data_IF_731616080393
#
_entry.id   IF_731616080393
#
_cell.length_a   1.000
_cell.length_b   1.000
_cell.length_c   1.000
_cell.angle_alpha   90.00
_cell.angle_beta   90.00
_cell.angle_gamma   90.00
#
_symmetry.space_group_name_H-M   'P 1'
#
loop_
_entity.id
_entity.type
_entity.pdbx_description
1 polymer ?
#
# COMPACT_ATOMS: atom_id res chain seq x y z
N UNK A 1 23.30 21.34 54.03
CA UNK A 1 22.60 21.16 54.93
C UNK A 1 21.17 21.65 55.65
N UNK A 2 19.87 21.26 55.60
CA UNK A 2 18.79 21.60 55.61
C UNK A 2 18.16 22.90 54.47
N UNK A 3 16.89 22.86 54.29
CA UNK A 3 15.65 21.42 54.41
C UNK A 3 14.49 22.47 53.59
N UNK A 4 14.27 21.57 53.18
CA UNK A 4 12.73 21.99 52.14
C UNK A 4 11.55 22.68 52.86
N UNK A 5 10.50 23.44 51.92
CA UNK A 5 9.51 23.19 52.39
C UNK A 5 8.62 23.47 50.85
N UNK A 6 7.78 22.55 50.66
CA UNK A 6 6.80 22.51 49.87
C UNK A 6 5.86 23.58 50.24
N UNK A 7 5.20 24.54 49.04
CA UNK A 7 3.12 24.29 48.90
C UNK A 7 2.84 24.43 47.49
N UNK A 8 1.71 23.16 47.36
CA UNK A 8 1.27 22.65 45.97
C UNK A 8 -0.27 23.34 46.12
N UNK A 9 -0.50 24.18 44.89
CA UNK A 9 -1.49 24.21 44.95
C UNK A 9 -1.52 24.51 43.13
N UNK A 10 -1.99 23.66 42.06
CA UNK A 10 -3.01 23.24 41.85
C UNK A 10 -3.95 24.13 40.41
N UNK A 11 -3.75 23.85 39.49
CA UNK A 11 -4.05 24.06 38.24
C UNK A 11 -3.87 23.11 37.28
N UNK A 12 -4.72 21.79 37.37
CA UNK A 12 -4.96 20.87 36.49
C UNK A 12 -5.61 21.70 35.58
N UNK A 13 -4.76 21.97 33.94
CA UNK A 13 -5.10 22.39 32.89
C UNK A 13 -5.17 21.14 32.45
N UNK A 14 -6.50 20.19 32.00
CA UNK A 14 -6.55 19.28 31.41
C UNK A 14 -7.23 19.96 30.19
N UNK A 15 -6.38 20.04 28.87
CA UNK A 15 -7.11 20.23 27.42
C UNK A 15 -6.47 18.82 27.02
N UNK A 16 -7.14 17.62 26.90
CA UNK A 16 -8.20 17.73 25.78
C UNK A 16 -7.18 17.80 24.29
N UNK A 17 -5.94 17.68 24.27
CA UNK A 17 -5.44 17.24 22.97
C UNK A 17 -5.79 15.59 22.93
N UNK A 18 -7.14 16.00 22.32
CA UNK A 18 -7.19 14.20 21.39
C UNK A 18 -6.82 14.50 20.20
N UNK A 19 -5.80 14.17 20.42
CA UNK A 19 -4.86 13.63 18.56
C UNK A 19 -5.73 13.30 17.88
N UNK A 20 -6.55 13.73 17.20
CA UNK A 20 -6.98 13.11 16.14
C UNK A 20 -6.22 12.79 15.38
N UNK A 21 -5.95 11.10 15.92
CA UNK A 21 -5.19 10.36 14.75
C UNK A 21 -5.77 9.77 13.74
N UNK A 22 -5.94 11.06 12.41
CA UNK A 22 -6.37 10.55 11.63
C UNK A 22 -5.50 9.92 10.88
N UNK A 23 -6.49 8.87 10.83
CA UNK A 23 -6.15 7.71 9.94
C UNK A 23 -5.02 8.82 8.78
N UNK A 24 -3.72 8.95 8.81
CA UNK A 24 -2.98 9.61 7.49
C UNK A 24 -2.68 8.39 6.44
N UNK A 25 -3.67 8.12 5.79
CA UNK A 25 -2.73 7.24 4.55
C UNK A 25 -1.37 7.21 4.34
N UNK A 26 -1.09 5.76 4.42
CA UNK A 26 0.22 6.00 3.62
C UNK A 26 0.69 6.53 2.61
N UNK A 27 1.10 7.68 2.78
CA UNK A 27 1.74 8.67 1.66
C UNK A 27 3.16 8.33 0.96
N UNK A 28 3.30 8.03 -0.63
CA UNK A 28 4.71 7.98 -0.99
C UNK A 28 5.31 9.53 -0.84
N UNK A 29 6.74 9.48 -0.70
CA UNK A 29 7.99 10.24 -0.59
C UNK A 29 8.41 10.46 -1.62
N UNK A 30 8.80 11.91 -1.74
CA UNK A 30 9.43 12.14 -2.48
C UNK A 30 10.48 12.33 -3.17
N UNK A 31 11.66 11.70 -1.77
CA UNK A 31 12.60 11.65 -1.92
C UNK A 31 13.25 10.10 -1.88
N UNK A 32 12.25 9.28 -2.02
CA UNK A 32 12.94 7.87 -1.96
C UNK A 32 13.17 7.15 -3.38
N UNK A 33 13.63 6.18 -3.16
CA UNK A 33 13.82 5.40 -4.41
C UNK A 33 12.65 4.71 -4.77
N UNK A 34 12.26 5.36 -5.75
CA UNK A 34 11.06 3.95 -6.65
C UNK A 34 11.52 2.62 -7.01
N UNK A 35 10.39 1.59 -7.14
CA UNK A 35 10.86 0.12 -7.28
C UNK A 35 9.53 -0.05 -8.20
N UNK A 36 10.24 -0.28 -9.28
CA UNK A 36 8.82 -0.62 -9.99
C UNK A 36 8.98 -2.37 -10.98
N UNK A 37 8.14 -2.94 -11.20
CA UNK A 37 8.37 -4.57 -12.08
C UNK A 37 6.92 -4.82 -11.63
N UNK A 38 7.00 -6.17 -11.43
CA UNK A 38 5.96 -6.90 -11.02
C UNK A 38 6.10 -8.00 -10.28
N UNK A 39 4.85 -8.83 -9.52
CA UNK A 39 4.56 -9.86 -8.69
C UNK A 39 3.89 -10.88 -9.60
N UNK A 40 3.71 -12.30 -9.59
CA UNK A 40 3.01 -13.24 -10.22
C UNK A 40 2.09 -13.73 -9.08
N UNK A 41 0.65 -13.33 -9.28
CA UNK A 41 -0.02 -13.94 -8.26
C UNK A 41 -0.40 -15.06 -9.01
N UNK A 42 -0.89 -16.60 -8.17
CA UNK A 42 -1.07 -17.73 -8.79
C UNK A 42 -2.89 -17.11 -9.53
N UNK A 43 -3.29 -16.59 -9.12
CA UNK A 43 -5.05 -16.62 -9.43
C UNK A 43 -5.44 -15.36 -10.15
N UNK A 44 -4.19 -14.63 -10.52
CA UNK A 44 -4.16 -13.24 -11.60
C UNK A 44 -3.54 -12.96 -12.16
N UNK A 45 -2.70 -14.20 -12.59
CA UNK A 45 -1.44 -14.16 -13.33
C UNK A 45 -0.47 -12.80 -12.60
N UNK A 46 0.29 -12.49 -13.91
CA UNK A 46 1.47 -11.11 -13.37
C UNK A 46 1.18 -9.55 -13.16
N UNK A 47 1.72 -9.05 -12.37
CA UNK A 47 0.47 -7.79 -11.71
C UNK A 47 1.67 -6.70 -11.72
N UNK A 48 1.25 -5.59 -12.16
CA UNK A 48 2.33 -4.44 -12.40
C UNK A 48 2.39 -4.25 -10.81
N UNK A 49 3.27 -3.64 -10.06
CA UNK A 49 3.85 -3.51 -8.65
C UNK A 49 5.22 -2.45 -8.49
N UNK A 50 4.44 -1.79 -7.82
CA UNK A 50 5.53 -0.49 -7.55
C UNK A 50 5.96 -0.55 -6.10
N UNK A 51 6.79 -0.14 -5.25
CA UNK A 51 7.63 0.26 -4.11
C UNK A 51 8.42 1.43 -4.02
N UNK A 52 8.16 1.86 -2.56
CA UNK A 52 8.87 2.33 -1.95
C UNK A 52 9.41 1.80 -1.18
N UNK A 53 10.63 2.17 -0.66
CA UNK A 53 11.93 1.99 0.68
C UNK A 53 12.24 2.64 1.26
N UNK A 54 12.04 3.07 2.49
CA UNK A 54 12.61 3.79 3.47
C UNK A 54 13.54 3.01 4.43
N UNK A 55 14.57 2.58 4.21
CA UNK A 55 15.92 2.27 4.64
C UNK A 55 16.08 2.39 6.28
N UNK A 56 16.14 3.74 6.39
CA UNK A 56 16.03 4.66 7.88
C UNK A 56 14.74 4.15 8.72
N UNK A 57 13.78 4.56 8.08
CA UNK A 57 12.75 4.35 8.96
C UNK A 57 12.57 2.76 8.96
N UNK A 58 13.20 1.26 8.48
CA UNK A 58 12.70 0.11 8.33
C UNK A 58 11.29 0.40 7.89
N UNK A 59 10.73 0.87 6.76
CA UNK A 59 9.60 0.65 6.40
C UNK A 59 9.23 1.52 5.02
N UNK A 60 8.22 1.43 4.16
CA UNK A 60 7.62 1.28 2.99
C UNK A 60 6.76 1.46 2.26
N UNK A 61 6.59 1.17 1.34
CA UNK A 61 5.11 1.41 0.18
C UNK A 61 5.00 0.53 -0.51
N UNK A 62 4.28 -0.13 -1.14
CA UNK A 62 3.90 -1.39 -1.87
C UNK A 62 2.54 -1.46 -2.43
N UNK A 63 2.82 -0.80 -3.79
CA UNK A 63 1.34 -0.77 -4.47
C UNK A 63 1.06 -1.94 -5.72
N UNK A 64 0.13 -2.51 -6.08
CA UNK A 64 -0.33 -3.10 -7.13
C UNK A 64 -1.76 -2.96 -7.55
N UNK A 65 -1.93 -1.31 -8.28
CA UNK A 65 -3.03 -1.09 -8.68
C UNK A 65 -4.63 -1.82 -9.09
N UNK A 66 -3.68 -2.91 -9.92
CA UNK A 66 -4.76 -3.62 -10.78
C UNK A 66 -5.46 -4.67 -10.00
N UNK A 67 -5.26 -4.98 -8.60
CA UNK A 67 -6.24 -5.38 -7.52
C UNK A 67 -6.13 -4.81 -6.44
N UNK A 68 -5.32 -4.02 -5.49
CA UNK A 68 -5.76 -2.84 -4.60
C UNK A 68 -5.04 -1.93 -4.76
N UNK A 69 -6.03 -1.24 -5.39
CA UNK A 69 -6.14 0.12 -5.43
C UNK A 69 -5.39 1.18 -4.23
N UNK A 70 -4.71 0.80 -3.35
CA UNK A 70 -4.53 1.71 -2.19
C UNK A 70 -3.32 0.78 -1.78
N UNK A 71 -2.53 1.76 -1.70
CA UNK A 71 -0.85 1.58 -0.89
C UNK A 71 -1.05 0.44 0.09
N UNK A 72 -0.19 -0.23 0.33
CA UNK A 72 -0.18 -1.49 1.35
C UNK A 72 1.30 -0.91 2.13
N UNK A 73 1.24 -0.70 3.48
CA UNK A 73 2.70 -0.69 4.12
C UNK A 73 3.54 -1.84 4.33
N UNK A 74 4.30 -1.24 3.82
CA UNK A 74 5.77 -2.45 4.65
C UNK A 74 6.23 -1.79 5.55
N UNK A 75 6.55 -3.04 6.35
CA UNK A 75 7.13 -2.63 7.69
C UNK A 75 8.25 -3.93 8.18
N UNK A 76 8.73 -4.07 8.68
CA UNK A 76 10.33 -4.40 9.43
C UNK A 76 11.09 -4.79 8.20
N UNK A 77 11.45 -3.72 7.42
CA UNK A 77 12.34 -3.68 6.37
C UNK A 77 13.98 -3.69 6.44
N UNK A 78 14.20 -5.18 6.27
CA UNK A 78 15.73 -4.86 6.84
C UNK A 78 16.69 -5.32 6.10
N UNK A 79 18.26 -4.76 6.08
CA UNK A 79 19.14 -5.14 4.46
C UNK A 79 20.01 -5.76 5.33
N UNK A 80 20.62 -6.85 5.07
CA UNK A 80 22.18 -7.83 5.51
C UNK A 80 22.73 -8.22 4.02
N UNK A 81 23.33 -7.50 3.83
CA UNK A 81 24.80 -7.98 2.31
C UNK A 81 23.30 -7.29 1.47
N UNK A 82 23.51 -8.34 0.47
CA UNK A 82 22.46 -8.49 -0.18
C UNK A 82 21.09 -8.55 -0.19
N UNK A 83 21.07 -9.42 0.75
CA UNK A 83 19.59 -10.29 1.89
C UNK A 83 18.76 -9.21 2.08
N UNK A 84 17.52 -8.95 1.78
CA UNK A 84 16.21 -8.24 2.52
C UNK A 84 15.16 -8.96 2.59
N UNK A 85 14.86 -8.28 3.60
CA UNK A 85 13.34 -8.55 4.28
C UNK A 85 12.78 -7.83 4.52
N UNK A 86 10.92 -7.70 5.02
CA UNK A 86 9.99 -7.11 4.62
C UNK A 86 8.77 -7.76 5.23
N UNK A 87 7.85 -6.99 5.99
CA UNK A 87 6.50 -7.47 5.97
C UNK A 87 5.73 -6.67 5.07
N UNK A 88 4.43 -7.05 4.16
CA UNK A 88 3.73 -6.24 3.33
C UNK A 88 2.20 -6.57 4.06
N UNK A 89 1.96 -5.67 4.53
CA UNK A 89 0.47 -5.29 5.32
C UNK A 89 -0.79 -5.13 4.33
N UNK A 90 -0.93 -6.52 4.24
CA UNK A 90 -2.86 -6.99 3.40
C UNK A 90 -3.81 -6.46 4.37
N UNK A 91 -5.16 -6.16 4.07
CA UNK A 91 -5.97 -6.24 5.16
C UNK A 91 -6.43 -7.75 5.28
N UNK A 92 -5.86 -9.08 5.00
CA UNK A 92 -5.99 -10.32 5.11
C UNK A 92 -5.05 -10.90 6.08
N UNK A 93 -4.39 -9.90 6.46
CA UNK A 93 -2.85 -10.54 7.55
C UNK A 93 -1.83 -10.26 6.35
N UNK A 94 -0.63 -9.81 7.10
CA UNK A 94 0.73 -9.77 6.77
C UNK A 94 1.26 -10.63 5.76
N UNK A 95 2.04 -10.56 4.88
CA UNK A 95 2.67 -11.65 4.36
C UNK A 95 3.77 -11.16 4.03
N UNK A 96 5.17 -12.06 4.14
CA UNK A 96 6.61 -11.98 4.59
C UNK A 96 7.18 -12.20 3.12
N UNK A 97 8.20 -11.20 3.26
CA UNK A 97 9.08 -11.14 1.65
C UNK A 97 10.73 -11.08 2.08
N UNK A 98 11.25 -12.48 1.17
CA UNK A 98 12.44 -12.75 1.14
C UNK A 98 12.83 -12.17 -0.23
N UNK A 99 13.82 -11.44 -0.29
CA UNK A 99 14.78 -10.93 -1.76
C UNK A 99 16.37 -10.67 -1.55
N UNK A 100 16.51 -10.67 -2.78
CA UNK A 100 17.91 -10.61 -2.74
C UNK A 100 18.02 -9.24 -3.64
N UNK A 101 18.66 -8.32 -3.27
CA UNK A 101 19.23 -7.02 -4.24
C UNK A 101 20.25 -7.06 -4.69
N UNK A 102 20.35 -7.02 -6.27
CA UNK A 102 21.63 -6.88 -7.39
C UNK A 102 21.67 -6.36 -8.36
N UNK A 103 22.56 -5.47 -8.65
CA UNK A 103 22.62 -4.45 -9.90
C UNK A 103 21.39 -3.52 -10.25
N UNK A 104 20.89 -3.11 -9.02
CA UNK A 104 19.70 -2.40 -8.92
C UNK A 104 17.94 -2.86 -9.31
N UNK A 105 18.08 -4.36 -9.07
CA UNK A 105 16.92 -5.23 -8.91
C UNK A 105 17.03 -5.93 -7.54
N UNK A 106 15.39 -6.14 -7.42
CA UNK A 106 15.21 -6.60 -5.96
C UNK A 106 14.26 -7.74 -6.00
N UNK A 107 15.09 -9.21 -6.40
CA UNK A 107 13.89 -10.46 -6.60
C UNK A 107 13.68 -11.11 -5.46
N UNK A 108 12.93 -11.62 -5.23
CA UNK A 108 11.96 -12.20 -4.08
C UNK A 108 10.75 -13.12 -4.14
N UNK A 109 10.22 -13.71 -3.04
CA UNK A 109 8.62 -14.36 -2.70
C UNK A 109 8.61 -13.90 -1.51
N UNK A 110 7.27 -13.25 -1.99
CA UNK A 110 5.83 -12.99 -0.90
C UNK A 110 5.35 -14.41 -0.59
N UNK A 111 5.39 -14.57 0.97
CA UNK A 111 5.23 -15.73 1.32
C UNK A 111 3.71 -15.79 2.57
N UNK A 112 2.75 -15.56 2.45
CA UNK A 112 1.59 -15.59 3.24
C UNK A 112 0.89 -17.06 3.69
N UNK A 113 0.73 -16.93 4.67
CA UNK A 113 -0.06 -18.22 5.28
C UNK A 113 -1.66 -18.66 4.44
N UNK A 114 -1.27 -20.27 4.27
CA UNK A 114 -2.57 -20.57 3.07
C UNK A 114 -2.47 -19.97 1.82
N UNK A 115 -1.67 -19.24 1.76
CA UNK A 115 -1.60 -18.78 0.41
C UNK A 115 -0.47 -19.44 -0.49
N UNK A 116 -0.13 -19.70 -1.76
CA UNK A 116 1.28 -19.90 -2.40
C UNK A 116 1.85 -18.99 -2.13
N UNK A 117 3.59 -18.86 -2.29
CA UNK A 117 4.33 -17.97 -2.75
C UNK A 117 4.09 -17.47 -4.23
N UNK A 118 4.11 -16.15 -4.04
CA UNK A 118 3.91 -15.07 -4.88
C UNK A 118 5.90 -14.26 -5.62
N UNK A 119 6.59 -15.10 -6.35
CA UNK A 119 7.45 -13.98 -6.60
C UNK A 119 7.43 -12.93 -7.44
N UNK A 120 8.46 -12.18 -7.23
CA UNK A 120 8.44 -10.48 -7.60
C UNK A 120 9.65 -10.20 -8.23
N UNK A 121 9.47 -9.48 -9.00
CA UNK A 121 11.07 -8.92 -9.37
C UNK A 121 10.70 -6.88 -9.61
N UNK A 122 11.66 -6.38 -8.94
CA UNK A 122 11.38 -4.65 -9.26
C UNK A 122 12.62 -4.18 -9.38
N UNK A 123 12.87 -3.34 -10.42
CA UNK A 123 13.89 -2.57 -10.45
C UNK A 123 14.00 -1.41 -10.00
N UNK A 124 14.80 -0.58 -9.51
CA UNK A 124 15.24 0.85 -9.10
C UNK A 124 15.41 1.76 -10.63
N UNK A 125 14.17 2.67 -10.14
CA UNK A 125 14.23 3.76 -11.07
C UNK A 125 14.55 4.71 -10.01
N UNK A 126 14.92 6.02 -10.55
CA UNK A 126 14.95 7.54 -10.18
C UNK A 126 13.96 8.10 -9.34
N UNK A 127 14.32 8.29 -8.15
CA UNK A 127 13.71 9.21 -7.29
C UNK A 127 12.83 10.03 -7.73
N UNK A 128 11.34 9.73 -7.42
CA UNK A 128 10.29 10.16 -7.32
C UNK A 128 9.13 10.00 -6.54
N UNK A 129 8.09 10.88 -6.36
CA UNK A 129 6.82 10.47 -6.10
C UNK A 129 5.95 9.10 -7.09
N UNK A 130 5.68 7.96 -6.22
CA UNK A 130 4.35 7.39 -7.20
C UNK A 130 3.66 7.99 -7.86
N UNK A 131 3.25 7.93 -8.67
CA UNK A 131 1.90 8.07 -9.79
C UNK A 131 0.80 7.83 -8.62
N UNK A 132 0.11 9.07 -7.99
CA UNK A 132 -0.98 9.36 -7.13
C UNK A 132 -2.03 8.19 -8.09
N UNK A 133 -2.49 7.40 -7.89
CA UNK A 133 -4.23 6.71 -8.14
C UNK A 133 -4.88 7.65 -8.11
N UNK A 134 -4.95 8.67 -9.19
CA UNK A 134 -5.97 9.64 -8.78
C UNK A 134 -7.57 8.79 -8.45
N UNK A 135 -8.18 8.64 -7.41
CA UNK A 135 -9.33 8.26 -7.16
C UNK A 135 -10.28 8.99 -7.95
N UNK A 136 -10.98 8.29 -8.29
CA UNK A 136 -11.85 9.29 -8.91
C UNK A 136 -12.89 9.56 -8.18
N UNK A 137 -13.22 10.61 -8.41
CA UNK A 137 -13.86 12.01 -7.56
C UNK A 137 -15.26 10.99 -7.13
N UNK A 138 -15.94 11.31 -5.91
CA UNK A 138 -17.23 10.77 -5.58
C UNK A 138 -18.19 11.01 -6.25
N UNK A 139 -18.14 11.73 -7.43
CA UNK A 139 -18.86 12.49 -8.93
C UNK A 139 -18.44 12.01 -9.77
N UNK A 140 -17.52 11.25 -10.08
CA UNK A 140 -16.92 11.16 -11.11
C UNK A 140 -17.86 9.36 -11.68
N UNK A 141 -18.12 9.32 -12.60
CA UNK A 141 -18.88 8.31 -12.90
C UNK A 141 -17.81 6.95 -13.32
N UNK A 142 -18.54 6.06 -12.91
CA UNK A 142 -18.11 4.45 -13.31
C UNK A 142 -17.94 4.39 -14.81
N UNK A 143 -16.35 4.40 -15.03
CA UNK A 143 -15.97 3.59 -16.01
C UNK A 143 -15.61 2.27 -16.24
N UNK A 144 -16.12 1.58 -17.09
CA UNK A 144 -16.10 0.51 -17.23
C UNK A 144 -15.20 -0.13 -18.58
N UNK A 145 -14.05 -0.32 -18.84
CA UNK A 145 -13.78 -0.50 -19.81
C UNK A 145 -13.81 -2.32 -20.26
N UNK A 146 -14.36 -2.20 -21.52
CA UNK A 146 -13.89 -4.06 -21.73
C UNK A 146 -12.43 -4.21 -22.38
N UNK A 147 -11.88 -5.64 -21.76
CA UNK A 147 -9.94 -5.79 -22.65
C UNK A 147 -10.81 -6.20 -23.83
N UNK A 148 -11.57 -6.80 -24.41
CA UNK A 148 -11.67 -6.63 -26.12
C UNK A 148 -13.12 -6.58 -26.41
N UNK A 149 -13.70 -6.97 -27.57
CA UNK A 149 -14.88 -6.64 -27.97
C UNK A 149 -15.71 -7.76 -27.87
N UNK A 150 -16.10 -8.44 -26.89
CA UNK A 150 -16.46 -9.57 -27.25
C UNK A 150 -18.13 -9.76 -26.23
N UNK A 151 -18.65 -10.41 -27.03
CA UNK A 151 -20.37 -10.09 -26.70
C UNK A 151 -20.67 -10.31 -24.87
N UNK A 152 -19.77 -11.01 -24.75
CA UNK A 152 -20.31 -11.77 -22.86
C UNK A 152 -19.77 -10.49 -22.27
N UNK A 153 -18.99 -10.02 -22.72
CA UNK A 153 -18.00 -8.51 -22.03
C UNK A 153 -18.87 -7.28 -21.82
N UNK A 154 -19.05 -7.24 -22.80
CA UNK A 154 -20.72 -5.95 -22.90
C UNK A 154 -21.92 -6.67 -22.28
N UNK A 155 -22.03 -7.96 -22.06
CA UNK A 155 -23.67 -7.98 -21.38
C UNK A 155 -22.92 -8.20 -19.78
N UNK A 156 -21.66 -8.58 -19.26
CA UNK A 156 -21.07 -8.13 -17.65
C UNK A 156 -21.17 -6.54 -17.91
N UNK A 157 -20.64 -5.77 -18.33
CA UNK A 157 -20.55 -4.13 -18.29
C UNK A 157 -22.25 -3.75 -18.16
N UNK A 158 -22.77 -4.31 -19.02
CA UNK A 158 -24.36 -3.65 -18.70
C UNK A 158 -25.15 -4.63 -17.52
N UNK A 159 -24.85 -5.46 -16.87
CA UNK A 159 -25.24 -5.85 -15.65
C UNK A 159 -23.93 -5.15 -14.51
N UNK A 160 -23.50 -4.69 -14.73
CA UNK A 160 -22.49 -4.07 -13.31
C UNK A 160 -23.45 -2.80 -13.41
N UNK A 161 -23.45 -2.18 -14.57
CA UNK A 161 -24.37 -0.93 -14.83
C UNK A 161 -25.51 -0.62 -13.96
N UNK A 162 -26.17 -1.55 -13.66
CA UNK A 162 -28.00 -1.95 -13.87
C UNK A 162 -27.76 -2.38 -11.76
N UNK A 163 -26.58 -2.89 -11.84
CA UNK A 163 -26.27 -3.18 -10.32
C UNK A 163 -26.09 -2.11 -9.42
N UNK A 164 -25.24 -1.49 -10.10
CA UNK A 164 -24.71 0.01 -9.58
C UNK A 164 -25.72 1.32 -9.59
N UNK A 165 -26.98 1.46 -10.36
CA UNK A 165 -27.89 2.17 -10.74
C UNK A 165 -29.23 1.40 -9.66
N UNK A 166 -29.19 0.12 -9.73
CA UNK A 166 -30.47 -0.38 -8.50
C UNK A 166 -29.59 -0.03 -7.05
N UNK A 167 -28.71 -0.16 -6.93
CA UNK A 167 -28.06 -0.17 -5.40
C UNK A 167 -27.63 1.03 -4.75
N UNK A 168 -28.08 2.16 -5.55
CA UNK A 168 -27.18 3.76 -5.23
C UNK A 168 -25.94 3.50 -4.61
N UNK A 169 -25.09 2.62 -5.44
CA UNK A 169 -23.65 2.28 -4.96
C UNK A 169 -22.75 3.51 -5.25
N UNK A 170 -21.96 4.19 -4.06
CA UNK A 170 -21.26 4.98 -4.21
C UNK A 170 -19.74 4.81 -4.49
N UNK A 171 -19.46 5.54 -5.78
CA UNK A 171 -17.83 4.86 -5.21
C UNK A 171 -17.13 4.75 -4.34
N UNK A 172 -16.17 4.07 -4.45
CA UNK A 172 -15.54 3.84 -3.13
C UNK A 172 -13.99 4.57 -2.88
N UNK A 173 -14.61 5.34 -1.48
CA UNK A 173 -13.98 6.91 -1.64
C UNK A 173 -12.79 6.31 -0.37
#
# INVERSE_FOLDING_TARGET
MNRMKKCVTGMLTVAFGLALQGCTKPQFQEDLSVWEGSTLLQSQGEQPTTAQFDWDQNQGLWLMPDIIPVPLEVKELRKKGDSVWFEVNFRSGPAFARAIQADGTLEGILEKEGLKPAPFSLHQTEFGPLDEVIKPAAEAPYVWKAHGDLPEEHAVIARLQRLVEKYDLEPYV
#
